data_IF_996977759577
#
_entry.id   IF_996977759577
#
_cell.length_a   1.000
_cell.length_b   1.000
_cell.length_c   1.000
_cell.angle_alpha   90.00
_cell.angle_beta   90.00
_cell.angle_gamma   90.00
#
_symmetry.space_group_name_H-M   'P 1'
#
loop_
_entity.id
_entity.type
_entity.pdbx_description
1 polymer ?
#
# COMPACT_ATOMS: atom_id res chain seq x y z
N UNK A 1 3.50 25.71 -17.89
CA UNK A 1 4.43 26.08 -17.03
C UNK A 1 5.21 25.32 -16.24
N UNK A 2 5.01 25.51 -15.09
CA UNK A 2 5.29 25.27 -13.74
C UNK A 2 4.91 23.98 -13.52
N UNK A 3 3.70 23.16 -13.85
CA UNK A 3 3.01 22.32 -14.05
C UNK A 3 3.44 21.17 -14.85
N UNK A 4 3.94 21.54 -15.97
CA UNK A 4 4.15 20.44 -16.98
C UNK A 4 5.91 20.40 -16.76
N UNK A 5 6.65 20.85 -16.04
CA UNK A 5 8.23 20.99 -15.73
C UNK A 5 7.97 19.85 -14.36
N UNK A 6 7.38 19.78 -13.59
CA UNK A 6 6.79 18.95 -12.32
C UNK A 6 6.11 17.59 -12.56
N UNK A 7 5.49 17.45 -13.70
CA UNK A 7 4.96 16.46 -14.82
C UNK A 7 6.02 15.51 -15.21
N UNK A 8 6.95 16.43 -15.85
CA UNK A 8 8.25 15.17 -16.33
C UNK A 8 9.42 15.30 -15.39
N UNK A 9 9.69 15.96 -13.99
CA UNK A 9 10.27 15.55 -13.21
C UNK A 9 9.83 14.49 -12.29
N UNK A 10 8.14 14.26 -12.13
CA UNK A 10 7.51 12.75 -11.72
C UNK A 10 7.96 11.92 -12.51
N UNK A 11 8.33 11.51 -14.23
CA UNK A 11 8.23 10.97 -14.76
C UNK A 11 9.77 10.33 -14.63
N UNK A 12 10.58 11.13 -14.49
CA UNK A 12 12.08 11.06 -14.59
C UNK A 12 12.27 9.93 -13.09
N UNK A 13 11.97 10.54 -11.77
CA UNK A 13 11.81 10.30 -10.55
C UNK A 13 11.53 8.43 -10.62
N UNK A 14 10.16 8.60 -11.20
CA UNK A 14 9.31 6.81 -10.95
C UNK A 14 10.06 6.24 -12.40
N UNK A 15 10.44 6.68 -12.94
CA UNK A 15 11.83 5.73 -13.86
C UNK A 15 12.92 5.56 -12.84
N UNK A 16 13.29 6.49 -12.71
CA UNK A 16 14.76 6.14 -11.48
C UNK A 16 14.57 5.38 -10.42
N UNK A 17 13.14 5.59 -9.83
CA UNK A 17 13.35 4.57 -8.78
C UNK A 17 12.92 2.81 -9.13
N UNK A 18 12.33 2.90 -10.47
CA UNK A 18 12.00 1.51 -11.31
C UNK A 18 13.40 0.93 -11.74
N UNK A 19 14.23 2.11 -12.45
CA UNK A 19 15.56 1.47 -12.65
C UNK A 19 17.10 0.71 -11.52
N UNK A 20 16.56 1.42 -10.60
CA UNK A 20 17.66 1.55 -9.52
C UNK A 20 17.38 0.53 -8.23
N UNK A 21 15.86 0.19 -8.24
CA UNK A 21 15.65 0.02 -6.53
C UNK A 21 14.01 -1.28 -7.20
N UNK A 22 13.80 -1.39 -8.17
CA UNK A 22 12.80 -2.00 -8.99
C UNK A 22 11.06 -1.81 -8.09
N UNK A 23 10.83 -0.67 -7.64
CA UNK A 23 9.77 -0.62 -7.42
C UNK A 23 9.19 0.22 -8.62
N UNK A 24 7.95 -0.33 -8.94
CA UNK A 24 7.20 0.28 -10.29
C UNK A 24 5.92 1.10 -9.76
N UNK A 25 6.52 2.63 -9.53
CA UNK A 25 4.75 3.39 -9.63
C UNK A 25 4.30 3.80 -10.50
N UNK A 26 5.07 3.54 -11.72
CA UNK A 26 4.40 4.10 -13.29
C UNK A 26 3.34 3.91 -13.27
N UNK A 27 2.39 2.56 -13.18
CA UNK A 27 0.98 2.51 -13.04
C UNK A 27 0.10 3.11 -12.47
N UNK A 28 0.50 3.78 -10.76
CA UNK A 28 -0.04 4.20 -10.32
C UNK A 28 -1.13 5.33 -10.83
N UNK A 29 -2.23 6.13 -10.42
CA UNK A 29 -2.95 6.94 -11.03
C UNK A 29 -1.89 8.50 -10.28
N UNK A 30 -2.42 8.67 -11.32
CA UNK A 30 -0.83 9.67 -11.26
C UNK A 30 -1.00 11.36 -10.67
N UNK A 31 -2.58 11.65 -10.42
CA UNK A 31 -2.79 12.64 -9.35
C UNK A 31 -2.44 12.41 -7.83
N UNK A 32 -2.72 11.13 -7.44
CA UNK A 32 -2.33 10.38 -6.33
C UNK A 32 -0.85 10.65 -5.85
N UNK A 33 0.08 9.86 -6.95
CA UNK A 33 1.52 9.61 -7.36
C UNK A 33 2.33 11.41 -6.88
N UNK A 34 1.08 12.58 -7.81
CA UNK A 34 1.93 14.00 -7.66
C UNK A 34 1.70 14.42 -6.40
N UNK A 35 0.58 14.27 -6.12
CA UNK A 35 0.18 14.75 -4.15
C UNK A 35 0.93 14.19 -3.17
N UNK A 36 1.68 12.76 -3.46
CA UNK A 36 2.59 12.76 -2.10
C UNK A 36 3.87 12.72 -2.99
N UNK A 37 4.07 12.64 -4.22
CA UNK A 37 5.71 13.28 -4.14
C UNK A 37 5.92 15.01 -3.92
N UNK A 38 4.91 15.63 -3.92
CA UNK A 38 4.58 17.19 -3.54
C UNK A 38 4.28 17.28 -1.74
N UNK A 39 3.85 16.63 -1.27
CA UNK A 39 3.62 15.94 0.12
C UNK A 39 5.73 15.73 0.60
N UNK A 40 5.68 14.60 0.18
CA UNK A 40 7.36 14.44 0.09
C UNK A 40 8.02 15.51 0.11
N UNK A 41 8.33 16.14 -0.98
CA UNK A 41 9.15 17.17 -1.44
C UNK A 41 9.18 18.58 -0.08
N UNK A 42 8.05 18.69 0.57
CA UNK A 42 7.63 19.32 1.21
C UNK A 42 8.11 19.18 2.16
N UNK A 43 7.74 18.38 3.02
CA UNK A 43 8.71 17.14 4.38
C UNK A 43 10.04 17.28 4.25
N UNK A 44 10.41 16.72 3.32
CA UNK A 44 12.39 17.24 3.28
C UNK A 44 12.19 18.62 3.08
N UNK A 45 11.51 19.39 2.79
CA UNK A 45 12.13 20.21 2.54
C UNK A 45 13.07 20.98 1.78
N UNK A 46 12.36 20.55 0.25
CA UNK A 46 13.45 19.96 -0.61
C UNK A 46 13.28 21.24 -1.85
N UNK A 47 13.97 21.97 -2.52
CA UNK A 47 13.51 22.90 -3.37
C UNK A 47 12.45 22.71 -4.44
N UNK A 48 12.60 21.23 -5.62
CA UNK A 48 11.86 20.99 -6.59
C UNK A 48 11.79 18.83 -6.16
N UNK A 49 11.41 18.40 -7.31
CA UNK A 49 11.25 17.11 -7.56
C UNK A 49 12.73 16.10 -8.10
N UNK A 50 13.49 17.63 -8.60
CA UNK A 50 14.65 16.89 -8.88
C UNK A 50 15.65 17.18 -8.11
N UNK A 51 15.41 17.74 -6.59
CA UNK A 51 16.30 17.65 -5.52
C UNK A 51 15.48 16.08 -4.84
N UNK A 52 14.70 16.04 -4.74
CA UNK A 52 14.00 15.08 -4.56
C UNK A 52 14.66 13.72 -5.19
N UNK A 53 14.89 13.36 -6.40
CA UNK A 53 15.18 12.23 -6.83
C UNK A 53 17.18 12.41 -6.85
N UNK A 54 17.69 13.37 -6.58
CA UNK A 54 19.03 13.60 -5.81
C UNK A 54 19.13 12.52 -4.84
N UNK A 55 18.48 12.76 -3.62
CA UNK A 55 19.00 12.28 -2.56
C UNK A 55 17.98 10.63 -2.80
N UNK A 56 17.08 10.30 -3.62
CA UNK A 56 16.74 9.25 -3.54
C UNK A 56 17.17 8.15 -4.36
N UNK A 57 19.16 8.91 -5.31
CA UNK A 57 19.65 8.27 -5.85
C UNK A 57 21.25 8.34 -5.36
N UNK A 58 21.01 9.33 -4.16
CA UNK A 58 22.70 9.24 -3.92
C UNK A 58 22.40 9.13 -2.10
N UNK A 59 21.35 9.13 -1.40
CA UNK A 59 21.52 8.79 -0.07
C UNK A 59 20.41 7.82 0.19
N UNK A 60 21.88 6.38 0.99
CA UNK A 60 20.38 5.10 0.74
C UNK A 60 19.39 5.55 2.07
N UNK A 61 19.55 6.47 3.06
CA UNK A 61 18.35 6.32 3.96
C UNK A 61 17.13 7.00 3.08
N UNK A 62 16.91 7.80 1.91
CA UNK A 62 15.69 8.45 1.46
C UNK A 62 14.64 7.60 0.62
N UNK A 63 15.18 6.76 0.57
CA UNK A 63 14.45 5.26 0.08
C UNK A 63 13.65 5.05 0.63
N UNK A 64 13.61 3.86 1.59
CA UNK A 64 12.60 3.91 2.84
C UNK A 64 11.47 4.87 3.39
N UNK A 65 12.19 6.15 3.42
CA UNK A 65 11.58 7.34 3.97
C UNK A 65 9.98 8.12 2.75
N UNK A 66 10.71 7.91 1.32
CA UNK A 66 10.22 8.23 0.40
C UNK A 66 8.85 7.36 0.12
N UNK A 67 9.56 5.67 0.51
CA UNK A 67 8.46 4.95 0.21
C UNK A 67 6.80 4.93 1.05
N UNK A 68 7.10 5.68 2.30
CA UNK A 68 6.35 5.91 3.16
C UNK A 68 4.93 7.10 3.16
N UNK A 69 5.77 7.81 2.11
CA UNK A 69 4.44 8.46 1.04
C UNK A 69 4.08 7.34 -0.04
N UNK A 70 4.95 7.14 -0.93
CA UNK A 70 4.26 6.34 -1.63
C UNK A 70 3.12 5.24 -1.77
N UNK A 71 3.51 4.82 -0.27
CA UNK A 71 2.56 3.33 -0.27
C UNK A 71 2.03 4.03 0.49
N UNK A 72 0.35 3.45 0.97
CA UNK A 72 -1.00 3.92 1.93
C UNK A 72 -0.36 2.66 3.03
N UNK A 73 -0.30 3.50 4.18
CA UNK A 73 0.16 2.67 5.50
C UNK A 73 -0.86 2.72 6.27
N UNK A 74 -2.07 3.25 6.22
CA UNK A 74 -3.02 3.90 6.74
C UNK A 74 -3.98 2.49 6.98
N UNK A 75 -3.90 1.75 7.71
CA UNK A 75 -5.00 0.25 7.94
C UNK A 75 -5.59 0.74 9.80
N UNK A 76 -6.92 0.44 9.32
CA UNK A 76 -7.51 0.25 10.74
C UNK A 76 -8.52 -1.15 11.00
N UNK A 77 -8.68 -1.29 12.35
CA UNK A 77 -9.33 -2.65 12.43
C UNK A 77 -10.62 -1.90 11.67
N UNK A 78 -11.08 -3.16 10.80
CA UNK A 78 -12.52 -2.84 10.27
C UNK A 78 -13.15 -2.11 9.27
N UNK A 79 -11.54 -1.36 8.83
CA UNK A 79 -11.47 -0.22 8.20
C UNK A 79 -12.60 0.14 7.00
N UNK A 80 -13.12 -0.60 6.41
CA UNK A 80 -14.90 -0.92 5.84
C UNK A 80 -15.45 -1.81 6.08
N UNK A 81 -16.75 -1.07 7.29
CA UNK A 81 -17.24 -2.19 8.16
C UNK A 81 -18.54 -2.88 7.10
N UNK A 82 -18.58 -2.60 5.70
CA UNK A 82 -19.49 -2.48 5.05
C UNK A 82 -19.18 -3.69 4.08
N UNK A 83 -17.66 -3.63 4.12
CA UNK A 83 -17.36 -5.06 3.36
C UNK A 83 -16.93 -5.97 4.06
N UNK A 84 -16.48 -6.01 5.57
CA UNK A 84 -16.29 -7.10 6.61
C UNK A 84 -18.07 -8.07 6.55
N UNK A 85 -19.31 -7.03 6.51
CA UNK A 85 -20.47 -7.12 6.32
C UNK A 85 -21.07 -7.82 5.36
N UNK A 86 -20.66 -7.54 4.06
CA UNK A 86 -20.81 -8.81 2.98
C UNK A 86 -19.70 -9.54 2.73
N UNK A 87 -18.99 -9.48 3.30
CA UNK A 87 -18.14 -11.18 3.82
C UNK A 87 -18.85 -11.83 4.31
N UNK A 88 -19.16 -11.42 5.59
CA UNK A 88 -19.77 -11.96 6.63
C UNK A 88 -21.25 -12.99 5.99
N UNK A 89 -21.95 -12.10 5.37
CA UNK A 89 -23.77 -12.56 4.90
C UNK A 89 -23.26 -13.15 3.66
N UNK A 90 -22.92 -12.98 2.50
CA UNK A 90 -22.60 -13.59 1.40
C UNK A 90 -21.46 -14.46 0.93
N UNK A 91 -20.41 -14.18 1.78
CA UNK A 91 -18.79 -15.02 1.53
C UNK A 91 -18.70 -16.32 2.35
N UNK A 92 -18.83 -16.15 3.54
CA UNK A 92 -18.37 -17.05 4.58
C UNK A 92 -19.83 -18.06 4.95
N UNK A 93 -20.76 -17.86 4.24
CA UNK A 93 -21.72 -19.21 4.45
C UNK A 93 -21.36 -20.26 3.21
N UNK A 94 -21.25 -19.73 2.23
CA UNK A 94 -20.31 -20.45 0.96
C UNK A 94 -19.02 -21.08 1.96
N UNK A 95 -18.29 -20.42 2.13
CA UNK A 95 -16.76 -21.05 2.60
C UNK A 95 -17.00 -21.98 3.42
N UNK A 96 -18.05 -21.98 4.46
CA UNK A 96 -18.17 -22.74 5.72
C UNK A 96 -18.44 -24.02 4.70
N UNK A 97 -18.40 -24.34 3.98
CA UNK A 97 -18.65 -25.75 3.26
C UNK A 97 -17.42 -26.81 2.81
N UNK A 98 -16.31 -25.90 2.92
CA UNK A 98 -14.89 -26.53 2.87
C UNK A 98 -14.39 -27.09 4.00
N UNK A 99 -13.34 -27.89 4.03
CA UNK A 99 -12.89 -28.65 4.98
C UNK A 99 -12.03 -28.18 5.63
N UNK A 100 -11.18 -26.97 4.80
CA UNK A 100 -9.77 -26.29 4.85
C UNK A 100 -10.33 -24.82 3.86
N UNK A 101 -9.58 -23.46 4.70
CA UNK A 101 -9.60 -22.54 3.91
C UNK A 101 -8.09 -21.95 4.14
N UNK A 102 -7.70 -20.85 2.28
CA UNK A 102 -6.78 -20.92 2.27
C UNK A 102 -7.07 -18.91 1.86
N UNK A 103 -6.64 -18.18 3.01
CA UNK A 103 -7.24 -16.39 2.62
C UNK A 103 -5.34 -15.80 2.66
N UNK A 104 -5.77 -15.25 1.44
CA UNK A 104 -4.28 -13.96 1.65
C UNK A 104 -5.12 -12.87 1.30
N UNK A 105 -4.57 -12.38 2.51
CA UNK A 105 -4.27 -10.32 2.53
C UNK A 105 -3.10 -9.66 1.86
N UNK A 106 -3.53 -9.50 0.70
CA UNK A 106 -2.72 -8.92 -0.17
C UNK A 106 -1.84 -7.62 0.09
N UNK A 107 -1.26 -6.82 1.12
CA UNK A 107 -0.80 -5.24 1.61
C UNK A 107 -1.52 -5.26 2.50
N UNK A 108 -1.11 -5.82 3.75
CA UNK A 108 -1.58 -6.39 4.79
C UNK A 108 -1.12 -4.85 5.99
N UNK A 109 -0.33 -4.06 5.44
CA UNK A 109 0.27 -2.93 6.32
C UNK A 109 0.73 -3.45 7.29
N UNK A 110 0.56 -2.72 8.54
CA UNK A 110 0.89 -3.26 9.32
C UNK A 110 0.25 -4.29 10.74
N UNK A 111 -1.11 -4.96 9.58
CA UNK A 111 -1.92 -6.51 9.98
C UNK A 111 -3.00 -6.41 10.49
N UNK A 112 -3.35 -4.80 10.54
CA UNK A 112 -5.05 -4.78 11.44
C UNK A 112 -6.13 -5.53 10.20
N UNK A 113 -5.60 -5.32 9.00
CA UNK A 113 -7.34 -6.07 8.44
C UNK A 113 -6.86 -7.66 7.96
N UNK A 114 -5.67 -8.24 8.59
CA UNK A 114 -5.46 -9.65 9.03
C UNK A 114 -6.37 -10.15 10.31
N UNK A 115 -5.98 -9.10 11.53
CA UNK A 115 -6.69 -9.45 12.49
C UNK A 115 -7.98 -9.06 12.36
N UNK A 116 -8.83 -8.29 11.29
CA UNK A 116 -10.11 -8.02 11.22
C UNK A 116 -10.63 -9.40 10.90
N UNK A 117 -10.34 -10.09 9.68
CA UNK A 117 -10.40 -11.52 9.33
C UNK A 117 -9.99 -12.16 10.48
N UNK A 118 -9.33 -12.47 10.40
CA UNK A 118 -9.16 -13.44 12.04
C UNK A 118 -10.39 -13.41 12.90
N UNK A 119 -10.43 -12.05 13.80
CA UNK A 119 -11.68 -11.96 14.68
C UNK A 119 -12.89 -12.49 13.79
N UNK A 120 -13.35 -12.38 12.22
CA UNK A 120 -14.26 -12.43 11.86
C UNK A 120 -14.47 -13.92 11.55
N UNK A 121 -13.35 -14.70 10.69
CA UNK A 121 -13.58 -15.86 10.68
C UNK A 121 -13.67 -17.09 12.27
N UNK A 122 -12.90 -16.12 13.88
CA UNK A 122 -13.36 -17.23 14.38
C UNK A 122 -14.56 -17.04 15.13
N UNK A 123 -14.90 -15.36 15.05
CA UNK A 123 -16.47 -15.37 15.04
C UNK A 123 -17.75 -16.45 14.33
N UNK A 124 -17.27 -16.54 13.37
CA UNK A 124 -18.12 -17.73 12.03
C UNK A 124 -17.69 -19.12 12.38
N UNK A 125 -16.95 -18.66 13.24
CA UNK A 125 -16.73 -20.64 13.15
C UNK A 125 -15.33 -21.29 12.46
N UNK A 126 -14.85 -20.39 11.42
CA UNK A 126 -13.91 -20.57 10.66
C UNK A 126 -12.31 -20.99 10.59
N UNK A 127 -11.58 -19.87 11.97
CA UNK A 127 -10.64 -19.71 11.88
C UNK A 127 -9.73 -20.77 12.26
N UNK A 128 -9.87 -22.20 12.99
CA UNK A 128 -8.90 -23.32 13.32
C UNK A 128 -8.99 -24.08 12.13
N UNK A 129 -9.59 -24.04 10.75
CA UNK A 129 -9.79 -24.86 9.74
C UNK A 129 -8.66 -23.67 8.50
N UNK A 130 -8.66 -22.73 8.68
CA UNK A 130 -7.70 -21.54 7.98
C UNK A 130 -6.40 -21.06 8.07
N UNK A 131 -6.08 -21.26 6.95
CA UNK A 131 -4.49 -20.70 7.09
C UNK A 131 -4.74 -19.49 6.30
N UNK A 132 -4.23 -18.01 6.69
CA UNK A 132 -4.03 -16.86 6.78
C UNK A 132 -2.80 -16.45 5.93
N UNK A 133 -2.63 -15.79 4.78
CA UNK A 133 -0.67 -15.45 4.19
C UNK A 133 -1.52 -13.98 4.61
N UNK A 134 -0.33 -13.15 4.86
CA UNK A 134 -0.69 -11.83 5.12
C UNK A 134 0.80 -11.34 4.02
N UNK A 135 0.98 -10.59 3.61
CA UNK A 135 2.43 -9.78 2.64
C UNK A 135 2.23 -8.26 2.75
N UNK A 136 2.64 -7.98 2.73
CA UNK A 136 3.23 -6.10 2.46
C UNK A 136 4.46 -6.19 1.94
N UNK A 137 4.60 -5.13 1.17
CA UNK A 137 5.88 -4.55 0.25
C UNK A 137 6.54 -3.98 1.10
N UNK A 138 5.86 -3.37 2.18
CA UNK A 138 6.72 -2.79 3.49
C UNK A 138 7.63 -3.11 3.77
#
# INVERSE_FOLDING_TARGET
MTNEIEDIEIGLLLEALYQRYHYDFRQYARASIKRRLIQARSHFGLPSLTALQERALHDPEMLPRLLAFLTVQVSEMFRDPGYFRALREQVLPHLRTYPSLKVWIAGCSAGEELYSMAILFREEGLFDRTLFYATDIN
#
